data_IF_646145238264
#
_entry.id   IF_646145238264
#
_cell.length_a   1.000
_cell.length_b   1.000
_cell.length_c   1.000
_cell.angle_alpha   90.00
_cell.angle_beta   90.00
_cell.angle_gamma   90.00
#
_symmetry.space_group_name_H-M   'P 1'
#
loop_
_entity.id
_entity.type
_entity.pdbx_description
1 polymer ?
#
# COMPACT_ATOMS: atom_id res chain seq x y z
N UNK A 1 18.12 12.58 -0.76
CA UNK A 1 17.03 12.26 0.02
C UNK A 1 15.70 12.23 0.15
N UNK A 2 15.22 11.23 0.62
CA UNK A 2 13.60 11.61 0.95
C UNK A 2 13.32 11.12 2.33
N UNK A 3 14.28 11.82 3.15
CA UNK A 3 13.93 11.29 4.40
C UNK A 3 12.85 12.18 4.68
N UNK A 4 11.94 11.64 6.04
CA UNK A 4 11.09 12.40 6.28
C UNK A 4 11.42 12.35 8.05
N UNK A 5 10.66 12.94 8.67
CA UNK A 5 10.71 13.21 10.21
C UNK A 5 10.66 11.65 11.00
N UNK A 6 9.88 11.10 10.35
CA UNK A 6 9.76 10.00 10.98
C UNK A 6 10.16 8.89 10.82
N UNK A 7 11.08 8.33 9.80
CA UNK A 7 11.89 7.44 9.25
C UNK A 7 12.46 8.10 7.83
N UNK A 8 13.37 7.02 7.77
CA UNK A 8 14.92 7.11 6.75
C UNK A 8 15.12 5.63 5.79
N UNK A 9 14.99 6.06 4.43
CA UNK A 9 15.11 5.19 3.90
C UNK A 9 16.24 4.26 3.44
N UNK A 10 16.58 3.24 4.07
CA UNK A 10 17.99 2.25 3.54
C UNK A 10 18.86 2.47 2.40
N UNK A 11 17.70 2.05 1.43
CA UNK A 11 18.07 1.71 0.29
C UNK A 11 17.22 2.78 -1.06
N UNK A 12 17.98 2.59 -2.06
CA UNK A 12 17.28 2.79 -3.44
C UNK A 12 16.12 2.34 -3.51
N UNK A 13 15.95 0.90 -3.61
CA UNK A 13 15.03 -0.31 -3.53
C UNK A 13 13.89 0.12 -2.88
N UNK A 14 14.07 0.65 -1.46
CA UNK A 14 13.12 1.16 -0.43
C UNK A 14 12.33 2.32 -1.28
N UNK A 15 12.61 3.09 -2.38
CA UNK A 15 11.93 4.07 -2.86
C UNK A 15 11.12 3.92 -4.07
N UNK A 16 9.76 3.93 -4.07
CA UNK A 16 8.80 3.37 -5.44
C UNK A 16 7.95 4.64 -5.14
N UNK A 17 7.24 4.77 -6.68
CA UNK A 17 6.15 4.90 -7.25
C UNK A 17 4.94 4.42 -6.96
N UNK A 18 4.35 4.57 -6.29
CA UNK A 18 3.07 3.68 -6.00
C UNK A 18 1.36 4.32 -7.02
N UNK A 19 0.92 3.89 -7.47
CA UNK A 19 -0.24 4.64 -8.42
C UNK A 19 -1.36 4.72 -7.38
N UNK A 20 -2.09 5.46 -7.38
CA UNK A 20 -3.25 4.87 -6.64
C UNK A 20 -4.26 4.32 -7.23
N UNK A 21 -5.44 3.92 -7.16
CA UNK A 21 -6.43 2.69 -7.87
C UNK A 21 -7.79 4.11 -7.77
N UNK A 22 -8.04 4.26 -8.83
CA UNK A 22 -9.35 5.04 -9.50
C UNK A 22 -10.78 4.90 -8.37
N UNK A 23 -10.62 3.75 -7.76
CA UNK A 23 -11.56 3.25 -6.51
C UNK A 23 -11.42 4.02 -5.14
N UNK A 24 -10.17 4.47 -4.84
CA UNK A 24 -9.87 5.11 -3.67
C UNK A 24 -9.86 6.29 -3.80
N UNK A 25 -10.02 7.65 -5.32
CA UNK A 25 -10.37 8.33 -5.59
C UNK A 25 -11.29 8.52 -5.29
N UNK A 26 -12.15 7.70 -5.61
CA UNK A 26 -13.69 7.99 -6.08
C UNK A 26 -14.33 8.56 -4.78
N UNK A 27 -13.76 7.17 -3.59
CA UNK A 27 -13.78 6.75 -2.28
C UNK A 27 -13.32 8.47 -1.61
N UNK A 28 -12.90 9.56 -2.26
CA UNK A 28 -12.37 10.71 -1.43
C UNK A 28 -11.20 10.28 -0.69
N UNK A 29 -10.49 9.71 -1.32
CA UNK A 29 -8.61 9.78 -0.18
C UNK A 29 -7.91 10.91 -0.65
N UNK A 30 -8.30 11.74 -2.03
CA UNK A 30 -7.57 12.79 -2.34
C UNK A 30 -8.24 13.78 -1.47
N UNK A 31 -9.14 13.87 -1.10
CA UNK A 31 -10.13 14.70 -0.20
C UNK A 31 -9.72 14.43 1.39
N UNK A 32 -9.37 13.56 1.70
CA UNK A 32 -8.64 13.49 2.70
C UNK A 32 -7.64 14.04 2.87
N UNK A 33 -6.92 13.56 2.37
CA UNK A 33 -5.39 14.10 2.06
C UNK A 33 -5.81 15.93 1.90
N UNK A 34 -6.40 16.41 0.89
CA UNK A 34 -6.73 18.09 0.96
C UNK A 34 -6.96 18.56 2.21
N UNK A 35 -8.02 17.76 3.09
CA UNK A 35 -8.59 18.16 4.54
C UNK A 35 -7.35 18.47 5.31
N UNK A 36 -6.60 17.05 5.60
CA UNK A 36 -5.30 17.09 6.35
C UNK A 36 -4.28 18.03 6.07
N UNK A 37 -4.07 18.46 4.84
CA UNK A 37 -3.19 19.69 4.63
C UNK A 37 -3.96 20.94 4.63
N UNK A 38 -4.99 20.79 4.85
CA UNK A 38 -5.99 22.50 5.07
C UNK A 38 -5.88 22.68 6.54
N UNK A 39 -5.75 21.61 7.44
CA UNK A 39 -5.16 21.66 9.15
C UNK A 39 -4.19 22.07 9.23
N UNK A 40 -2.70 22.06 8.12
CA UNK A 40 -1.53 22.36 8.38
C UNK A 40 -0.88 20.93 9.31
N UNK A 41 -1.36 19.57 9.15
CA UNK A 41 -1.11 18.15 9.04
C UNK A 41 0.21 17.54 8.18
N UNK A 42 1.04 16.93 8.62
CA UNK A 42 1.98 16.49 7.63
C UNK A 42 1.81 14.96 7.25
N UNK A 43 1.00 14.19 8.01
CA UNK A 43 0.60 13.12 7.94
C UNK A 43 -0.41 13.26 7.23
N UNK A 44 -1.20 11.74 6.46
CA UNK A 44 -2.08 11.74 5.55
C UNK A 44 -2.70 10.88 7.30
N UNK A 45 -2.59 10.26 8.39
CA UNK A 45 -3.17 9.82 9.06
C UNK A 45 -2.98 9.80 10.37
N UNK A 46 -3.18 11.42 11.27
CA UNK A 46 -2.17 11.66 12.19
C UNK A 46 -2.64 10.90 13.42
N UNK A 47 -4.10 10.82 13.59
CA UNK A 47 -4.32 9.04 14.19
C UNK A 47 -3.26 8.13 14.49
N UNK A 48 -2.70 8.09 13.66
CA UNK A 48 -1.80 6.71 13.66
C UNK A 48 -0.69 7.78 13.82
N UNK A 49 -0.44 8.07 14.31
CA UNK A 49 0.70 8.58 15.59
C UNK A 49 1.36 7.53 16.59
N UNK A 50 2.38 7.27 17.03
CA UNK A 50 2.42 6.60 18.26
C UNK A 50 2.41 7.42 19.10
N UNK A 51 1.97 6.99 20.27
CA UNK A 51 1.50 7.89 21.38
C UNK A 51 2.70 8.11 22.24
N UNK A 52 3.96 7.35 22.34
CA UNK A 52 4.85 7.47 22.81
C UNK A 52 6.19 7.34 22.43
N UNK A 53 7.20 7.94 22.88
CA UNK A 53 8.54 8.08 22.04
C UNK A 53 9.32 6.59 21.90
N UNK A 54 9.43 6.42 20.74
CA UNK A 54 10.14 5.03 20.47
C UNK A 54 9.12 3.73 19.86
N UNK A 55 7.97 4.15 19.86
CA UNK A 55 6.82 2.91 19.50
C UNK A 55 6.90 3.76 17.73
N UNK A 56 6.75 2.38 17.13
CA UNK A 56 6.23 2.31 15.84
C UNK A 56 5.43 3.34 14.88
N UNK A 57 5.35 3.68 14.21
CA UNK A 57 4.02 4.38 13.61
C UNK A 57 3.53 3.30 12.73
N UNK A 58 3.73 2.46 12.61
CA UNK A 58 2.59 0.65 12.16
C UNK A 58 2.22 0.12 13.45
N UNK A 59 2.81 0.30 14.71
CA UNK A 59 2.17 -0.19 16.05
C UNK A 59 0.45 -0.55 15.87
N UNK A 60 0.03 0.86 16.38
CA UNK A 60 -1.56 0.95 16.47
C UNK A 60 -2.73 1.03 14.97
N UNK A 61 -1.58 1.10 13.61
CA UNK A 61 -2.72 0.74 12.76
C UNK A 61 -2.34 -0.98 12.76
N UNK A 62 -1.85 -1.82 12.96
CA UNK A 62 -1.63 -3.64 13.09
C UNK A 62 -2.72 -3.31 14.16
N UNK A 63 -2.32 -3.30 15.46
CA UNK A 63 -3.69 -3.71 16.26
C UNK A 63 -5.03 -3.02 16.11
N UNK A 64 -4.98 -1.92 15.65
CA UNK A 64 -6.66 -1.85 15.16
C UNK A 64 -6.75 -2.28 14.26
N UNK A 65 -6.12 -3.40 13.39
CA UNK A 65 -6.66 -3.95 12.03
C UNK A 65 -7.10 -5.56 12.77
N UNK A 66 -5.59 -5.84 13.50
CA UNK A 66 -6.18 -7.37 14.39
C UNK A 66 -7.26 -6.98 15.15
N UNK A 67 -7.82 -6.10 15.43
CA UNK A 67 -8.81 -5.99 16.45
C UNK A 67 -10.20 -6.05 15.27
N UNK A 68 -10.04 -5.44 14.73
CA UNK A 68 -10.95 -5.35 13.04
C UNK A 68 -11.28 -6.69 12.53
N UNK A 69 -10.02 -8.06 12.34
CA UNK A 69 -10.23 -8.87 11.84
C UNK A 69 -10.94 -9.79 12.86
N UNK A 70 -10.81 -9.53 13.69
CA UNK A 70 -10.95 -10.58 14.83
C UNK A 70 -12.99 -10.73 14.93
N UNK A 71 -13.49 -9.24 15.10
CA UNK A 71 -14.64 -8.93 15.13
C UNK A 71 -14.95 -9.07 13.61
N UNK A 72 -14.68 -8.87 12.27
CA UNK A 72 -15.17 -9.55 10.70
C UNK A 72 -15.41 -10.99 10.32
N UNK A 73 -13.97 -11.47 10.78
CA UNK A 73 -13.59 -12.71 10.90
C UNK A 73 -14.08 -14.13 11.76
N UNK A 74 -14.84 -13.58 12.53
CA UNK A 74 -15.44 -14.95 13.53
C UNK A 74 -13.91 -15.39 14.34
N UNK A 75 -13.46 -14.14 15.12
CA UNK A 75 -12.04 -14.53 15.86
C UNK A 75 -10.93 -14.88 14.84
N UNK A 76 -10.90 -14.47 13.36
CA UNK A 76 -9.73 -14.75 12.28
C UNK A 76 -8.97 -16.04 12.23
N UNK A 77 -9.81 -16.64 11.85
CA UNK A 77 -9.59 -18.48 12.33
C UNK A 77 -7.86 -18.85 11.76
N UNK A 78 -7.29 -17.75 10.26
CA UNK A 78 -6.46 -17.64 9.34
C UNK A 78 -5.69 -17.06 9.76
N UNK A 79 -5.99 -16.25 10.94
CA UNK A 79 -4.60 -15.65 11.83
C UNK A 79 -4.39 -14.40 10.98
N UNK A 80 -4.90 -13.85 9.71
CA UNK A 80 -4.52 -13.24 8.99
C UNK A 80 -4.32 -11.43 9.62
N UNK A 81 -3.22 -11.21 9.27
CA UNK A 81 -2.57 -10.10 9.50
C UNK A 81 -2.29 -8.78 8.40
N UNK A 82 -2.32 -7.33 8.87
CA UNK A 82 -2.47 -6.53 7.86
C UNK A 82 -1.04 -6.90 6.56
N UNK A 83 0.09 -7.16 6.78
CA UNK A 83 0.69 -8.58 6.30
C UNK A 83 -0.22 -9.16 4.47
N UNK A 84 -1.56 -9.07 5.08
CA UNK A 84 -1.98 -10.64 4.03
C UNK A 84 -2.88 -9.66 2.60
N UNK A 85 -3.05 -8.13 2.66
CA UNK A 85 -3.33 -7.40 1.61
C UNK A 85 -2.20 -7.11 0.89
N UNK A 86 -0.65 -7.34 0.86
CA UNK A 86 0.21 -7.33 0.01
C UNK A 86 0.26 -8.53 -0.63
N UNK A 87 -0.03 -9.70 0.23
CA UNK A 87 0.39 -11.15 -0.42
C UNK A 87 -1.12 -11.05 -1.24
N UNK A 88 -2.62 -10.90 -1.25
CA UNK A 88 -3.49 -10.34 -2.12
C UNK A 88 -2.80 -9.69 -3.22
N UNK A 89 -2.53 -8.50 -3.03
CA UNK A 89 -1.96 -7.84 -4.14
C UNK A 89 -1.33 -8.82 -4.97
N UNK A 90 -0.34 -9.78 -4.30
CA UNK A 90 0.91 -10.61 -4.84
C UNK A 90 0.19 -11.30 -5.89
N UNK A 91 -0.85 -11.52 -4.85
CA UNK A 91 -1.50 -13.60 -5.76
C UNK A 91 -2.52 -12.33 -6.92
N UNK A 92 -2.97 -11.63 -6.79
CA UNK A 92 -3.58 -10.86 -7.94
C UNK A 92 -2.94 -10.94 -8.88
N UNK A 93 -1.88 -9.95 -8.78
CA UNK A 93 -1.04 -9.59 -10.09
C UNK A 93 -0.24 -10.32 -10.65
N UNK A 94 0.15 -11.73 -9.54
CA UNK A 94 0.84 -13.30 -10.15
C UNK A 94 0.03 -13.65 -11.30
N UNK A 95 -1.30 -13.68 -10.88
CA UNK A 95 -2.19 -14.64 -12.06
C UNK A 95 -2.53 -13.88 -13.78
N UNK A 96 -1.98 -12.30 -13.44
CA UNK A 96 -2.56 -11.33 -14.33
C UNK A 96 -1.33 -11.41 -15.93
N UNK A 97 -1.62 -11.53 -16.85
CA UNK A 97 -0.71 -12.20 -18.12
C UNK A 97 -0.39 -10.87 -18.55
N UNK A 98 -0.79 -10.28 -18.65
CA UNK A 98 -0.87 -8.35 -19.01
C UNK A 98 0.26 -7.64 -18.09
N UNK A 99 0.63 -8.32 -16.83
CA UNK A 99 0.94 -7.31 -15.86
C UNK A 99 2.90 -8.08 -15.83
N UNK A 100 3.66 -7.00 -16.27
CA UNK A 100 5.28 -7.37 -16.40
C UNK A 100 5.55 -7.83 -14.85
N UNK A 101 6.29 -8.75 -14.71
CA UNK A 101 7.28 -9.18 -13.60
C UNK A 101 8.00 -8.06 -12.73
N UNK A 102 8.31 -7.08 -13.76
CA UNK A 102 8.85 -5.96 -13.08
C UNK A 102 7.88 -4.95 -12.54
N UNK A 103 6.77 -4.37 -13.28
CA UNK A 103 5.51 -3.88 -12.93
C UNK A 103 5.40 -4.69 -11.20
N UNK A 104 5.15 -5.85 -11.26
CA UNK A 104 5.17 -6.63 -10.15
C UNK A 104 6.02 -6.21 -8.80
N UNK A 105 7.65 -6.39 -8.69
CA UNK A 105 8.12 -5.91 -8.15
C UNK A 105 8.38 -4.51 -8.04
N UNK A 106 7.79 -3.88 -8.87
CA UNK A 106 8.09 -2.44 -8.29
C UNK A 106 7.10 -1.70 -7.59
N UNK A 107 5.60 -2.41 -7.54
CA UNK A 107 4.71 -2.48 -6.69
C UNK A 107 5.05 -2.78 -5.70
N UNK A 108 5.14 -4.04 -5.30
CA UNK A 108 5.47 -4.99 -3.95
C UNK A 108 6.92 -4.03 -3.52
N UNK A 109 7.74 -3.52 -4.09
CA UNK A 109 9.24 -3.27 -3.86
C UNK A 109 9.65 -4.59 -3.39
N UNK A 110 10.00 -5.59 -3.98
CA UNK A 110 11.15 -6.53 -4.00
C UNK A 110 12.49 -5.89 -4.57
N UNK A 111 13.49 -6.72 -4.38
CA UNK A 111 14.93 -6.68 -4.45
C UNK A 111 14.74 -7.28 -6.16
N UNK A 112 15.50 -6.60 -7.31
CA UNK A 112 15.78 -7.49 -8.27
C UNK A 112 17.12 -8.86 -8.19
N UNK A 113 16.34 -9.74 -8.27
CA UNK A 113 17.03 -11.13 -7.85
C UNK A 113 18.73 -11.23 -8.62
N UNK A 114 18.44 -10.59 -9.59
CA UNK A 114 19.74 -10.75 -10.94
C UNK A 114 20.70 -9.73 -10.63
N UNK A 115 21.95 -9.74 -10.74
CA UNK A 115 23.11 -8.58 -11.02
C UNK A 115 22.63 -7.87 -12.32
N UNK A 116 22.19 -8.50 -12.83
CA UNK A 116 22.01 -7.63 -14.81
C UNK A 116 20.75 -7.04 -14.34
N UNK A 117 19.76 -7.28 -13.70
CA UNK A 117 18.85 -6.42 -13.63
C UNK A 117 18.84 -5.14 -12.67
N UNK A 118 19.62 -4.94 -11.79
CA UNK A 118 19.69 -3.92 -11.29
C UNK A 118 20.58 -3.14 -11.61
N UNK A 119 21.64 -3.30 -12.73
CA UNK A 119 22.26 -2.13 -13.43
C UNK A 119 21.79 -1.26 -14.87
N UNK A 120 20.58 -2.49 -15.67
CA UNK A 120 20.33 -2.19 -16.48
C UNK A 120 18.63 -2.38 -16.67
N UNK A 121 17.71 -2.58 -16.15
CA UNK A 121 16.50 -2.32 -15.42
C UNK A 121 15.50 -1.28 -15.73
N UNK A 122 15.84 -0.37 -16.50
CA UNK A 122 14.81 0.87 -16.31
C UNK A 122 13.49 0.67 -15.83
N UNK A 123 13.13 1.72 -14.71
CA UNK A 123 12.23 1.49 -14.02
C UNK A 123 10.81 1.08 -14.72
N UNK A 124 9.87 0.19 -14.31
CA UNK A 124 8.45 0.51 -15.19
C UNK A 124 7.92 1.55 -15.29
N UNK A 125 7.38 2.37 -15.93
CA UNK A 125 6.58 3.29 -16.37
C UNK A 125 5.52 3.74 -15.39
N UNK A 126 5.19 4.79 -14.97
CA UNK A 126 3.70 4.92 -13.98
C UNK A 126 2.91 4.78 -15.06
N UNK A 127 2.71 4.42 -15.66
CA UNK A 127 1.45 4.16 -17.26
C UNK A 127 1.36 2.98 -16.89
N UNK A 128 2.27 1.91 -16.59
CA UNK A 128 2.41 0.13 -16.88
C UNK A 128 1.67 0.10 -15.18
N UNK A 129 2.49 0.87 -14.17
CA UNK A 129 2.22 0.63 -12.82
C UNK A 129 0.59 0.69 -12.46
N UNK A 130 0.22 2.19 -13.20
CA UNK A 130 -1.05 2.22 -13.46
C UNK A 130 -2.22 1.45 -13.70
N UNK A 131 -2.00 0.89 -14.78
CA UNK A 131 -2.49 -0.73 -15.61
C UNK A 131 -2.86 -1.57 -14.55
N UNK A 132 -1.49 -1.87 -14.07
CA UNK A 132 -1.80 -3.10 -12.96
C UNK A 132 -2.14 -2.85 -11.75
N UNK A 133 -2.29 -1.34 -10.95
CA UNK A 133 -3.07 -1.76 -9.95
C UNK A 133 -4.59 -1.18 -9.98
N UNK A 134 -5.23 -0.69 -11.48
CA UNK A 134 -6.41 -0.91 -11.95
C UNK A 134 -6.48 -2.14 -11.88
N UNK A 135 -6.07 -2.86 -12.10
CA UNK A 135 -6.95 -4.36 -12.06
C UNK A 135 -6.69 -5.16 -11.11
N UNK A 136 -7.02 -4.97 -9.81
CA UNK A 136 -6.74 -5.42 -8.71
C UNK A 136 -8.27 -5.08 -8.36
N UNK A 137 -8.89 -6.50 -8.13
CA UNK A 137 -10.18 -6.46 -7.78
C UNK A 137 -10.16 -5.77 -6.63
N UNK A 138 -11.37 -4.36 -6.81
CA UNK A 138 -11.55 -3.66 -5.75
C UNK A 138 -13.34 -4.28 -5.08
N UNK A 139 -13.30 -5.05 -4.05
CA UNK A 139 -14.53 -5.33 -3.84
C UNK A 139 -15.15 -4.20 -2.67
N UNK A 140 -15.88 -3.52 -3.75
CA UNK A 140 -17.18 -2.56 -2.91
C UNK A 140 -17.82 -2.11 -4.35
N UNK A 141 -18.91 -3.31 -4.14
CA UNK A 141 -20.29 -3.55 -5.02
C UNK A 141 -20.80 -3.07 -3.78
N UNK A 142 -21.01 -1.66 -3.54
CA UNK A 142 -22.40 -1.95 -2.71
C UNK A 142 -23.31 -1.30 -3.18
N UNK A 143 -24.04 -2.47 -3.23
CA UNK A 143 -25.43 -2.96 -2.98
C UNK A 143 -26.15 -2.62 -2.14
N UNK A 144 -26.09 -1.31 -1.60
CA UNK A 144 -27.33 -0.58 -0.83
C UNK A 144 -28.74 -0.53 -1.61
N UNK A 145 -29.17 -2.69 -1.59
CA UNK A 145 -30.67 -1.83 -2.05
C UNK A 145 -31.24 -1.49 -0.65
N UNK A 146 -32.32 -0.78 -1.50
CA UNK A 146 -33.66 -0.32 -0.47
C UNK A 146 -34.44 -1.06 0.89
#
# INVERSE_FOLDING_TARGET
MNDNANRRVKTHSSRRKVPIHSALIEHGFLDHVRSMRKRGLTDVFPELRPSKPGDRFGEKLDYNFRKALETVLDGNPRRLCFHAFRHYVKQQLDGHPSVSPKARRDILGHEATDVHDGVYGTEATLRELQRAIELLPFPLATEHGD
#
